data_IF_822215860410
#
_entry.id   IF_822215860410
#
_cell.length_a   1.000
_cell.length_b   1.000
_cell.length_c   1.000
_cell.angle_alpha   90.00
_cell.angle_beta   90.00
_cell.angle_gamma   90.00
#
_symmetry.space_group_name_H-M   'P 1'
#
loop_
_entity.id
_entity.type
_entity.pdbx_description
1 polymer ?
#
# COMPACT_ATOMS: atom_id res chain seq x y z
N UNK A 1 -15.51 -3.48 -20.40
CA UNK A 1 -15.03 -2.65 -19.72
C UNK A 1 -13.81 -4.20 -18.91
N UNK A 2 -14.57 -4.92 -17.73
CA UNK A 2 -13.69 -5.84 -17.13
C UNK A 2 -12.73 -6.53 -18.04
N UNK A 3 -13.44 -7.46 -18.96
CA UNK A 3 -12.80 -8.53 -19.93
C UNK A 3 -11.32 -7.44 -20.63
N UNK A 4 -11.58 -6.25 -20.63
CA UNK A 4 -10.23 -5.71 -21.45
C UNK A 4 -9.30 -5.53 -20.61
N UNK A 5 -9.31 -5.33 -19.35
CA UNK A 5 -8.32 -5.37 -18.38
C UNK A 5 -8.21 -6.65 -17.95
N UNK A 6 -8.76 -7.67 -17.79
CA UNK A 6 -8.55 -8.57 -17.90
C UNK A 6 -7.25 -9.12 -19.05
N UNK A 7 -7.94 -8.75 -19.79
CA UNK A 7 -6.70 -9.27 -21.23
C UNK A 7 -5.52 -8.24 -20.61
N UNK A 8 -5.50 -7.56 -20.85
CA UNK A 8 -4.34 -6.58 -20.79
C UNK A 8 -3.13 -7.23 -19.27
N UNK A 9 -4.19 -7.44 -18.18
CA UNK A 9 -3.73 -8.48 -17.22
C UNK A 9 -2.89 -9.26 -17.00
N UNK A 10 -3.53 -10.38 -18.00
CA UNK A 10 -3.08 -11.78 -17.96
C UNK A 10 -1.42 -11.12 -18.72
N UNK A 11 -1.93 -10.00 -19.79
CA UNK A 11 -0.66 -10.03 -20.89
C UNK A 11 0.61 -9.39 -19.80
N UNK A 12 0.50 -8.70 -19.07
CA UNK A 12 1.66 -8.03 -18.00
C UNK A 12 1.80 -9.00 -17.08
N UNK A 13 0.99 -9.68 -16.67
CA UNK A 13 1.78 -10.97 -15.65
C UNK A 13 2.52 -11.79 -16.37
N UNK A 14 2.03 -12.26 -17.75
CA UNK A 14 3.26 -12.96 -18.50
C UNK A 14 4.53 -12.30 -18.61
N UNK A 15 4.52 -10.79 -19.34
CA UNK A 15 5.73 -10.75 -19.15
C UNK A 15 6.35 -10.29 -17.87
N UNK A 16 5.92 -10.40 -16.94
CA UNK A 16 6.76 -10.01 -15.53
C UNK A 16 7.63 -10.99 -15.24
N UNK A 17 6.12 -12.48 -15.12
CA UNK A 17 6.77 -13.97 -14.70
C UNK A 17 7.60 -14.44 -15.58
N UNK A 18 7.30 -14.41 -17.11
CA UNK A 18 8.03 -15.54 -18.02
C UNK A 18 9.27 -15.03 -18.89
N UNK A 19 9.59 -13.73 -18.98
CA UNK A 19 10.66 -12.75 -19.08
C UNK A 19 11.03 -11.99 -18.03
N UNK A 20 10.76 -12.16 -17.05
CA UNK A 20 11.15 -11.39 -15.92
C UNK A 20 11.18 -10.22 -16.29
N UNK A 21 10.62 -9.62 -16.87
CA UNK A 21 10.81 -7.21 -16.88
C UNK A 21 9.49 -7.27 -15.97
N UNK A 22 10.19 -5.61 -15.51
CA UNK A 22 9.03 -4.90 -15.42
C UNK A 22 7.29 -5.34 -15.53
N UNK A 23 6.28 -4.41 -14.75
CA UNK A 23 5.01 -4.93 -14.93
C UNK A 23 4.65 -3.55 -15.72
N UNK A 24 4.05 -3.98 -17.05
CA UNK A 24 3.86 -2.30 -17.82
C UNK A 24 2.10 -2.56 -18.07
N UNK A 25 1.13 -2.66 -17.09
CA UNK A 25 0.02 -2.71 -17.23
C UNK A 25 -0.43 -1.79 -17.63
N UNK A 26 0.11 -0.57 -16.87
CA UNK A 26 -0.20 0.64 -17.13
C UNK A 26 -0.47 1.35 -18.08
N UNK A 27 0.94 1.10 -18.71
CA UNK A 27 1.28 1.44 -20.38
C UNK A 27 0.64 0.73 -21.27
N UNK A 28 0.48 -0.48 -20.97
CA UNK A 28 -1.03 -1.11 -22.08
C UNK A 28 -2.09 -0.56 -21.94
N UNK A 29 -2.50 -0.05 -20.71
CA UNK A 29 -4.13 0.64 -20.37
C UNK A 29 -3.55 1.99 -21.20
N UNK A 30 -2.96 2.92 -21.10
CA UNK A 30 -2.33 3.72 -21.62
C UNK A 30 -2.39 3.80 -23.22
N UNK A 31 -2.15 2.75 -23.75
CA UNK A 31 -1.81 2.26 -25.49
C UNK A 31 -3.59 1.83 -25.90
N UNK A 32 -4.61 1.95 -25.03
CA UNK A 32 -5.39 1.58 -25.59
C UNK A 32 -6.71 2.43 -25.45
N UNK A 33 -7.48 2.30 -26.80
CA UNK A 33 -7.99 3.17 -26.79
C UNK A 33 -9.49 3.07 -26.06
N UNK A 34 -9.87 1.95 -25.98
CA UNK A 34 -11.10 1.86 -24.70
C UNK A 34 -11.23 2.29 -23.35
N UNK A 35 -9.49 2.55 -23.56
CA UNK A 35 -9.56 3.58 -21.76
C UNK A 35 -8.89 4.67 -21.79
N UNK A 36 -9.23 5.40 -22.89
CA UNK A 36 -8.95 6.71 -23.37
C UNK A 36 -10.15 7.65 -22.50
N UNK A 37 -11.26 7.14 -22.41
CA UNK A 37 -11.91 8.27 -21.39
C UNK A 37 -11.50 8.03 -19.60
N UNK A 38 -10.69 7.59 -19.58
CA UNK A 38 -9.24 7.14 -17.95
C UNK A 38 -8.40 7.54 -18.05
N UNK A 39 -7.69 7.85 -19.12
CA UNK A 39 -6.23 7.97 -19.06
C UNK A 39 -6.07 9.51 -18.34
N UNK A 40 -6.32 10.02 -18.13
CA UNK A 40 -6.27 11.43 -17.35
C UNK A 40 -6.34 11.37 -15.78
N UNK A 41 -7.06 9.91 -15.84
CA UNK A 41 -7.18 9.97 -13.92
C UNK A 41 -6.59 8.79 -13.97
N UNK A 42 -5.99 8.12 -14.50
CA UNK A 42 -4.86 7.13 -14.10
C UNK A 42 -3.98 7.26 -13.08
N UNK A 43 -3.55 8.10 -13.06
CA UNK A 43 -2.12 8.68 -11.96
C UNK A 43 -3.19 8.82 -10.30
N UNK A 44 -4.21 9.66 -10.58
CA UNK A 44 -4.86 9.52 -9.58
C UNK A 44 -5.61 8.35 -8.65
N UNK A 45 -5.54 7.48 -9.98
CA UNK A 45 -6.70 5.98 -9.44
C UNK A 45 -5.51 5.32 -8.69
N UNK A 46 -4.08 5.53 -9.28
CA UNK A 46 -3.39 4.56 -8.83
C UNK A 46 -2.35 5.37 -7.57
N UNK A 47 -2.79 5.89 -6.86
CA UNK A 47 -2.18 7.07 -5.68
C UNK A 47 -2.18 5.98 -4.21
N UNK A 48 -1.02 5.29 -3.63
CA UNK A 48 -1.16 3.75 -2.69
C UNK A 48 -2.12 4.33 -1.33
N UNK A 49 -2.53 5.79 -1.17
CA UNK A 49 -3.17 6.37 -0.04
C UNK A 49 -4.53 5.63 -0.15
N UNK A 50 -5.50 5.59 -1.46
CA UNK A 50 -6.24 5.28 -1.61
C UNK A 50 -6.63 3.96 -1.39
N UNK A 51 -5.72 2.74 -1.02
CA UNK A 51 -5.85 1.91 -0.83
C UNK A 51 -6.02 1.13 0.14
N UNK A 52 -5.28 2.14 1.50
CA UNK A 52 -5.10 1.31 3.01
C UNK A 52 -6.61 1.40 3.44
N UNK A 53 -7.47 1.97 2.66
CA UNK A 53 -8.54 1.60 3.79
C UNK A 53 -9.22 2.53 5.23
N UNK A 54 -9.60 2.04 6.38
CA UNK A 54 -9.09 2.57 7.30
C UNK A 54 -8.07 2.04 8.55
N UNK A 55 -6.66 1.75 7.80
CA UNK A 55 -5.52 1.04 8.37
C UNK A 55 -4.98 2.12 9.75
N UNK A 56 -5.59 3.46 9.08
CA UNK A 56 -4.75 4.60 10.12
C UNK A 56 -5.72 4.93 10.83
N UNK A 57 -6.77 4.66 10.91
CA UNK A 57 -7.64 4.91 11.97
C UNK A 57 -7.73 3.61 12.92
N UNK A 58 -7.53 2.72 12.26
CA UNK A 58 -7.29 1.21 13.38
C UNK A 58 -6.26 1.32 14.12
N UNK A 59 -5.00 1.42 13.61
CA UNK A 59 -3.77 1.82 14.20
C UNK A 59 -3.76 3.08 15.19
N UNK A 60 -4.45 4.13 14.62
CA UNK A 60 -4.35 5.41 16.14
C UNK A 60 -5.61 5.22 16.85
N UNK A 61 -6.58 4.14 16.61
CA UNK A 61 -7.58 3.46 17.45
C UNK A 61 -7.08 2.51 18.49
N UNK A 62 -6.22 1.61 18.41
CA UNK A 62 -5.78 0.51 18.79
C UNK A 62 -3.97 1.08 19.85
N UNK A 63 -3.56 1.81 19.11
CA UNK A 63 -1.81 2.30 19.46
C UNK A 63 -1.88 3.75 19.78
N UNK A 64 -2.93 4.40 19.44
CA UNK A 64 -2.73 6.09 19.58
C UNK A 64 -2.76 6.43 21.40
N UNK A 65 -3.11 7.87 21.66
CA UNK A 65 -3.01 8.02 22.92
C UNK A 65 -5.04 7.46 23.51
N UNK A 66 -4.60 7.31 24.59
CA UNK A 66 -6.30 6.50 25.53
C UNK A 66 -6.41 5.07 24.67
N UNK A 67 -5.69 4.68 24.22
CA UNK A 67 -5.82 3.70 22.84
C UNK A 67 -5.39 2.39 23.90
N UNK A 68 -5.75 1.17 23.38
CA UNK A 68 -5.39 -0.55 24.23
C UNK A 68 -4.17 -0.58 24.51
N UNK A 69 -3.07 -0.65 23.54
CA UNK A 69 -1.74 -0.43 23.77
C UNK A 69 -1.14 0.45 25.10
N UNK A 70 -1.56 2.06 24.89
CA UNK A 70 -1.08 2.81 26.42
C UNK A 70 -1.64 2.55 27.63
N UNK A 71 -2.83 1.43 27.73
CA UNK A 71 -3.73 1.60 28.87
C UNK A 71 -2.77 -0.20 29.19
N UNK A 72 -2.24 -1.03 28.36
CA UNK A 72 -1.78 -2.10 28.77
C UNK A 72 -0.34 -2.29 29.19
N UNK A 73 0.49 -1.33 28.31
CA UNK A 73 1.90 -0.85 28.98
C UNK A 73 2.08 0.42 29.81
N UNK A 74 0.91 0.69 30.42
CA UNK A 74 1.05 1.65 31.79
C UNK A 74 1.50 1.06 32.99
N UNK A 75 1.11 -0.02 33.52
CA UNK A 75 2.47 -0.52 34.93
C UNK A 75 3.88 -0.22 34.69
N UNK A 76 4.19 -0.73 32.85
CA UNK A 76 5.65 -0.69 33.03
C UNK A 76 6.15 0.43 32.38
N UNK A 77 5.36 1.45 32.28
CA UNK A 77 5.75 2.87 32.15
C UNK A 77 6.84 3.22 32.76
N UNK A 78 7.33 2.66 34.20
CA UNK A 78 8.69 3.54 34.32
C UNK A 78 9.85 3.18 33.76
N UNK A 79 9.73 1.30 33.24
CA UNK A 79 10.57 1.14 32.77
C UNK A 79 11.29 1.21 31.12
N UNK A 80 10.36 1.83 30.55
CA UNK A 80 9.95 1.96 29.37
C UNK A 80 10.79 3.64 29.49
N UNK A 81 10.38 4.61 29.78
CA UNK A 81 11.13 5.76 30.14
C UNK A 81 12.61 5.70 30.88
N UNK A 82 12.60 4.62 31.37
CA UNK A 82 14.06 4.80 31.83
C UNK A 82 15.21 3.74 30.57
N UNK A 83 14.27 2.82 29.78
CA UNK A 83 15.28 2.24 28.80
C UNK A 83 16.10 3.48 27.94
N UNK A 84 17.41 3.53 27.74
CA UNK A 84 18.49 3.74 26.93
C UNK A 84 18.36 3.06 25.38
N UNK A 85 18.00 4.09 24.59
CA UNK A 85 18.41 3.78 22.98
C UNK A 85 19.10 2.81 22.70
N UNK A 86 19.40 1.28 22.77
CA UNK A 86 19.96 0.42 22.30
C UNK A 86 20.29 1.01 20.87
N UNK A 87 22.25 1.18 20.62
CA UNK A 87 22.41 1.80 19.56
C UNK A 87 22.76 -0.09 18.97
N UNK A 88 22.20 -0.42 17.94
CA UNK A 88 22.44 -1.94 17.40
C UNK A 88 23.57 -1.13 16.43
N UNK A 89 24.77 -1.52 16.78
CA UNK A 89 26.24 -1.38 15.96
C UNK A 89 25.77 -2.71 14.75
N UNK A 90 25.36 -2.28 13.48
CA UNK A 90 25.22 -3.49 12.47
C UNK A 90 25.96 -2.71 11.41
#
# INVERSE_FOLDING_TARGET
AHEEIRVLSVQAASTVKDEGKPNDLIERIRGNEYFKPIWGELDSMLQPELYIGRSVEIVNKYCGPGGVVEKALAPYQQYILKSTTAQLNV
#
